data_IF_655204880959
#
_entry.id   IF_655204880959
#
_cell.length_a   1.000
_cell.length_b   1.000
_cell.length_c   1.000
_cell.angle_alpha   90.00
_cell.angle_beta   90.00
_cell.angle_gamma   90.00
#
_symmetry.space_group_name_H-M   'P 1'
#
loop_
_entity.id
_entity.type
_entity.pdbx_description
1 polymer ?
#
# COMPACT_ATOMS: atom_id res chain seq x y z
N UNK A 1 59.23 11.05 62.69
CA UNK A 1 58.42 11.98 61.16
C UNK A 1 57.71 11.30 60.70
N UNK A 2 56.11 11.02 60.74
CA UNK A 2 55.21 10.36 60.08
C UNK A 2 54.50 11.30 59.51
N UNK A 3 54.72 10.97 57.74
CA UNK A 3 53.77 11.78 57.08
C UNK A 3 53.01 10.97 56.53
N UNK A 4 52.15 11.36 57.40
CA UNK A 4 50.46 10.83 57.03
C UNK A 4 49.96 11.40 55.68
N UNK A 5 49.90 10.74 54.54
CA UNK A 5 49.34 11.59 53.50
C UNK A 5 47.33 10.59 53.33
N UNK A 6 46.65 10.89 54.50
CA UNK A 6 45.12 10.22 54.34
C UNK A 6 44.30 11.18 53.43
N UNK A 7 44.95 12.41 53.14
CA UNK A 7 43.94 12.79 51.79
C UNK A 7 44.04 12.82 50.61
N UNK A 8 45.19 12.79 50.30
CA UNK A 8 45.67 12.30 48.74
C UNK A 8 44.74 11.26 48.57
N UNK A 9 44.57 10.34 49.29
CA UNK A 9 43.94 8.98 48.90
C UNK A 9 42.13 9.03 48.56
N UNK A 10 41.52 9.86 49.45
CA UNK A 10 40.24 10.10 49.68
C UNK A 10 39.89 11.20 48.15
N UNK A 11 40.63 12.14 47.76
CA UNK A 11 40.71 12.55 46.33
C UNK A 11 40.72 11.95 45.30
N UNK A 12 41.54 11.04 45.24
CA UNK A 12 41.65 10.34 44.32
C UNK A 12 40.60 9.98 44.07
N UNK A 13 39.93 8.84 45.15
CA UNK A 13 38.47 7.81 44.92
C UNK A 13 37.30 8.55 44.41
N UNK A 14 37.44 10.02 44.80
CA UNK A 14 36.32 11.22 44.88
C UNK A 14 36.22 11.34 43.21
N UNK A 15 37.34 11.65 42.57
CA UNK A 15 37.42 12.04 41.44
C UNK A 15 37.48 10.99 40.47
N UNK A 16 37.89 9.60 40.52
CA UNK A 16 37.69 8.29 40.23
C UNK A 16 36.19 7.91 39.74
N UNK A 17 35.31 8.02 40.89
CA UNK A 17 34.25 7.97 40.76
C UNK A 17 33.42 9.16 40.61
N UNK A 18 33.82 10.23 39.96
CA UNK A 18 33.06 11.33 39.12
C UNK A 18 33.26 10.96 37.75
N UNK A 19 34.38 10.93 37.42
CA UNK A 19 35.22 10.04 36.03
C UNK A 19 34.15 8.47 35.33
N UNK A 20 34.25 7.81 36.63
CA UNK A 20 33.51 6.86 36.12
C UNK A 20 32.30 7.02 35.96
N UNK A 21 31.09 8.05 37.15
CA UNK A 21 30.14 8.48 36.64
C UNK A 21 29.37 8.91 34.87
N UNK A 22 30.52 9.75 34.87
CA UNK A 22 30.35 10.70 33.80
C UNK A 22 30.26 9.81 33.16
N UNK A 23 31.18 8.51 32.57
CA UNK A 23 31.53 7.69 31.87
C UNK A 23 30.38 7.21 31.45
N UNK A 24 29.94 6.37 32.78
CA UNK A 24 28.64 6.13 32.52
C UNK A 24 27.29 6.63 32.13
N UNK A 25 27.28 7.76 32.23
CA UNK A 25 26.24 8.37 31.75
C UNK A 25 26.14 9.01 30.36
N UNK A 26 27.62 9.19 30.00
CA UNK A 26 27.67 9.36 28.61
C UNK A 26 27.60 8.08 27.75
N UNK A 27 27.47 6.94 28.01
CA UNK A 27 27.31 5.65 27.34
C UNK A 27 25.69 5.58 27.73
N UNK A 28 25.15 5.76 28.50
CA UNK A 28 23.84 5.28 28.42
C UNK A 28 23.11 6.06 28.08
N UNK A 29 23.43 7.38 27.77
CA UNK A 29 22.82 8.39 26.67
C UNK A 29 23.01 7.57 25.55
N UNK A 30 24.55 7.53 24.96
CA UNK A 30 24.27 7.24 23.64
C UNK A 30 23.76 6.06 23.33
N UNK A 31 23.16 4.97 24.38
CA UNK A 31 22.86 3.52 23.63
C UNK A 31 21.44 4.08 23.87
N UNK A 32 20.52 5.15 24.92
CA UNK A 32 19.07 5.66 25.00
C UNK A 32 18.86 6.04 23.89
N UNK A 33 19.97 7.13 23.29
CA UNK A 33 19.90 7.69 21.97
C UNK A 33 19.86 6.66 20.51
N UNK A 34 20.35 5.57 20.47
CA UNK A 34 20.50 4.57 19.55
C UNK A 34 19.61 3.80 19.19
N UNK A 35 18.31 3.20 20.60
CA UNK A 35 17.53 2.88 20.78
C UNK A 35 16.70 3.32 20.33
N UNK A 36 16.26 4.74 21.08
CA UNK A 36 15.37 5.39 20.31
C UNK A 36 15.29 5.88 18.75
N UNK A 37 16.34 5.91 18.33
CA UNK A 37 16.52 6.55 16.78
C UNK A 37 16.12 4.74 15.92
N UNK A 38 16.14 3.73 16.88
CA UNK A 38 16.23 2.09 15.48
C UNK A 38 14.44 2.25 16.16
N UNK A 39 13.41 2.57 17.12
CA UNK A 39 12.51 2.60 17.10
C UNK A 39 11.92 3.30 16.55
N UNK A 40 11.89 4.52 16.63
CA UNK A 40 11.73 5.61 15.36
C UNK A 40 11.43 4.85 14.34
N UNK A 41 13.09 4.36 13.15
CA UNK A 41 13.01 3.99 11.77
C UNK A 41 11.78 2.50 11.68
N UNK A 42 11.57 2.08 12.85
CA UNK A 42 10.56 0.47 12.75
C UNK A 42 9.34 0.98 12.57
N UNK A 43 9.07 2.18 13.47
CA UNK A 43 7.34 3.05 13.11
C UNK A 43 7.41 3.47 11.63
N UNK A 44 8.52 4.26 11.50
CA UNK A 44 8.22 4.93 10.20
C UNK A 44 8.15 3.99 8.85
N UNK A 45 9.11 2.67 9.13
CA UNK A 45 8.77 1.65 7.95
C UNK A 45 7.43 0.93 8.20
N UNK A 46 7.19 0.81 9.80
CA UNK A 46 5.24 0.54 9.67
C UNK A 46 4.24 0.90 9.51
N UNK A 47 4.76 2.34 9.38
CA UNK A 47 3.47 3.36 8.91
C UNK A 47 3.36 3.55 7.78
N UNK A 48 4.86 3.11 6.68
CA UNK A 48 5.15 3.20 5.70
C UNK A 48 4.08 1.90 5.00
N UNK A 49 4.56 0.59 5.39
CA UNK A 49 3.71 -0.93 5.27
C UNK A 49 2.30 -0.62 4.72
N UNK A 50 2.17 -0.30 6.28
CA UNK A 50 0.18 0.30 6.56
C UNK A 50 0.10 0.76 5.35
N UNK A 51 0.58 2.13 5.07
CA UNK A 51 -0.39 3.08 3.80
C UNK A 51 -0.48 2.45 2.74
N UNK A 52 0.82 1.84 1.96
CA UNK A 52 1.13 1.30 1.05
C UNK A 52 0.24 -0.38 0.99
N UNK A 53 0.21 -0.83 1.63
CA UNK A 53 -0.36 -2.17 1.35
C UNK A 53 -2.25 -1.95 1.63
N UNK A 54 -2.52 -0.79 2.08
CA UNK A 54 -4.10 -0.60 2.11
C UNK A 54 -4.58 -0.12 0.95
N UNK A 55 -3.40 1.02 0.14
CA UNK A 55 -3.65 1.44 -1.38
C UNK A 55 -3.42 0.19 -2.16
N UNK A 56 -2.48 -0.63 -2.25
CA UNK A 56 -2.48 -1.72 -3.01
C UNK A 56 -3.79 -3.00 -2.97
N UNK A 57 -3.79 -2.84 -1.82
CA UNK A 57 -4.79 -4.13 -1.39
C UNK A 57 -6.20 -3.32 -2.05
N UNK A 58 -6.62 -2.42 -1.67
CA UNK A 58 -7.89 -1.40 -2.27
C UNK A 58 -7.56 -1.85 -3.97
N UNK A 59 -6.58 -1.34 -4.32
CA UNK A 59 -6.39 -0.82 -5.91
C UNK A 59 -6.74 -2.57 -6.47
N UNK A 60 -6.02 -3.29 -5.46
CA UNK A 60 -6.37 -5.10 -6.57
C UNK A 60 -7.97 -5.45 -6.46
N UNK A 61 -8.74 -4.72 -5.26
CA UNK A 61 -10.16 -5.31 -5.11
C UNK A 61 -10.83 -4.23 -6.06
N UNK A 62 -10.61 -3.04 -6.72
CA UNK A 62 -11.42 -1.64 -8.10
C UNK A 62 -11.06 -2.66 -9.12
N UNK A 63 -9.29 -3.48 -9.28
CA UNK A 63 -9.23 -4.26 -10.22
C UNK A 63 -10.14 -5.21 -10.69
N UNK A 64 -10.08 -6.29 -9.54
CA UNK A 64 -11.31 -6.85 -9.60
C UNK A 64 -12.53 -7.26 -9.66
N UNK A 65 -12.64 -5.88 -9.12
CA UNK A 65 -14.20 -5.36 -9.28
C UNK A 65 -14.59 -5.05 -10.98
N UNK A 66 -14.00 -4.18 -11.54
CA UNK A 66 -13.98 -3.84 -12.69
C UNK A 66 -13.93 -5.08 -14.06
N UNK A 67 -13.12 -6.31 -13.51
CA UNK A 67 -12.55 -7.47 -14.36
C UNK A 67 -14.10 -8.14 -14.52
N UNK A 68 -14.53 -8.39 -13.10
CA UNK A 68 -16.30 -8.48 -12.49
C UNK A 68 -17.17 -8.23 -13.72
N UNK A 69 -17.05 -6.84 -13.31
CA UNK A 69 -18.42 -5.74 -14.55
C UNK A 69 -18.11 -5.86 -15.87
N UNK A 70 -17.01 -6.56 -16.09
CA UNK A 70 -16.87 -6.72 -17.98
C UNK A 70 -17.17 -7.57 -17.70
N UNK A 71 -17.19 -8.74 -17.78
CA UNK A 71 -17.54 -9.80 -17.78
C UNK A 71 -19.39 -10.40 -17.56
N UNK A 72 -20.24 -9.25 -16.72
CA UNK A 72 -21.65 -8.80 -16.72
C UNK A 72 -22.03 -7.69 -17.23
N UNK A 73 -21.18 -7.01 -17.92
CA UNK A 73 -21.91 -5.85 -18.63
C UNK A 73 -21.25 -5.43 -19.79
N UNK A 74 -21.54 -4.41 -20.76
CA UNK A 74 -20.84 -3.85 -21.52
C UNK A 74 -19.52 -3.75 -20.96
N UNK A 75 -18.57 -4.31 -21.99
CA UNK A 75 -17.38 -4.36 -21.22
C UNK A 75 -16.50 -3.33 -20.54
N UNK A 76 -16.69 -1.82 -21.22
CA UNK A 76 -16.66 -0.34 -20.61
C UNK A 76 -17.61 0.29 -20.48
N UNK A 77 -18.64 -0.02 -19.78
CA UNK A 77 -19.63 0.50 -19.52
C UNK A 77 -19.56 1.09 -18.22
N UNK A 78 -20.30 1.70 -17.97
CA UNK A 78 -20.52 2.84 -16.80
C UNK A 78 -19.77 2.72 -15.18
N UNK A 79 -19.88 1.30 -15.13
CA UNK A 79 -19.61 0.58 -13.67
C UNK A 79 -18.10 -0.14 -14.27
N UNK A 80 -17.87 -0.31 -15.07
CA UNK A 80 -16.03 -0.26 -15.10
C UNK A 80 -15.29 0.51 -15.67
N UNK A 81 -15.63 1.48 -16.00
CA UNK A 81 -15.29 3.14 -16.20
C UNK A 81 -15.34 3.79 -14.40
N UNK A 82 -16.17 3.42 -13.76
CA UNK A 82 -15.89 3.85 -12.73
C UNK A 82 -14.45 3.38 -11.84
N UNK A 83 -15.03 2.41 -11.98
CA UNK A 83 -14.08 1.01 -11.11
C UNK A 83 -12.68 2.19 -11.68
N UNK A 84 -11.97 1.86 -12.79
CA UNK A 84 -11.32 2.25 -13.55
C UNK A 84 -10.50 4.07 -12.82
N UNK A 85 -11.33 4.42 -12.62
CA UNK A 85 -10.87 5.68 -12.48
C UNK A 85 -11.42 6.27 -10.79
N UNK A 86 -11.25 4.99 -9.72
CA UNK A 86 -11.41 4.91 -8.35
C UNK A 86 -9.99 3.92 -8.20
N UNK A 87 -9.53 3.22 -9.05
CA UNK A 87 -8.37 2.65 -9.19
C UNK A 87 -7.06 3.39 -9.64
N UNK A 88 -7.28 4.25 -10.86
CA UNK A 88 -6.51 5.73 -11.11
C UNK A 88 -6.04 6.27 -9.86
N UNK A 89 -7.50 7.05 -9.11
CA UNK A 89 -7.14 7.67 -7.81
C UNK A 89 -6.33 6.50 -6.71
N UNK A 90 -6.86 5.62 -6.03
CA UNK A 90 -5.40 4.81 -5.11
C UNK A 90 -3.92 4.75 -5.83
N UNK A 91 -3.60 5.20 -7.03
CA UNK A 91 -2.41 5.06 -8.00
C UNK A 91 -1.83 6.96 -7.37
N UNK A 92 -2.77 7.43 -7.93
CA UNK A 92 -2.78 8.99 -7.17
C UNK A 92 -2.37 9.34 -5.56
N UNK A 93 -2.66 8.35 -4.52
CA UNK A 93 -2.40 8.50 -3.04
C UNK A 93 -0.93 7.69 -3.35
N UNK A 94 -0.88 6.97 -4.17
CA UNK A 94 0.23 6.36 -3.93
C UNK A 94 1.42 7.09 -4.12
N UNK A 95 1.16 7.90 -5.71
CA UNK A 95 2.03 9.00 -6.17
C UNK A 95 2.17 9.85 -5.31
N UNK A 96 1.38 10.67 -4.73
CA UNK A 96 1.49 11.95 -3.69
C UNK A 96 2.46 11.16 -2.39
N UNK A 97 2.17 10.01 -2.17
CA UNK A 97 3.01 9.40 -0.64
C UNK A 97 4.45 8.62 -1.14
N UNK A 98 5.19 8.65 -2.29
CA UNK A 98 6.42 8.37 -2.88
C UNK A 98 7.46 8.36 -1.98
N UNK A 99 7.55 9.55 -1.42
CA UNK A 99 8.35 9.73 -0.82
C UNK A 99 8.72 8.89 0.62
N UNK A 100 7.36 8.34 0.97
CA UNK A 100 7.35 7.79 2.79
C UNK A 100 8.02 6.41 1.84
N UNK A 101 8.08 5.66 0.41
CA UNK A 101 8.97 4.46 0.38
C UNK A 101 10.08 4.66 1.02
N UNK A 102 10.77 5.60 0.80
CA UNK A 102 12.39 5.33 1.50
C UNK A 102 12.06 4.81 2.89
N UNK A 103 11.31 4.91 3.56
CA UNK A 103 11.26 4.29 4.63
C UNK A 103 11.40 2.52 4.75
N UNK A 104 10.93 1.96 3.66
CA UNK A 104 10.53 0.73 3.68
C UNK A 104 12.59 0.35 3.57
N UNK A 105 12.95 -0.31 4.26
CA UNK A 105 14.40 -0.92 4.35
C UNK A 105 14.91 -1.96 2.52
N UNK A 106 13.62 -2.51 2.57
CA UNK A 106 14.06 -3.26 1.59
C UNK A 106 13.83 -2.84 0.37
N UNK A 107 14.81 -2.76 -0.66
CA UNK A 107 14.97 -2.16 -1.76
C UNK A 107 14.14 -2.55 -3.03
N UNK A 108 14.86 -4.12 -2.87
CA UNK A 108 13.51 -4.81 -3.99
C UNK A 108 12.21 -4.79 -3.80
N UNK A 109 11.17 -4.89 -2.24
CA UNK A 109 9.94 -4.24 -2.12
C UNK A 109 9.78 -2.98 -2.78
N UNK A 110 10.61 -2.00 -2.78
CA UNK A 110 10.37 -0.56 -3.18
C UNK A 110 10.41 -0.35 -5.04
N UNK A 111 11.16 -1.12 -5.45
CA UNK A 111 11.64 -1.31 -6.82
C UNK A 111 10.07 -1.85 -8.05
N UNK A 112 9.63 -2.89 -6.71
CA UNK A 112 8.71 -3.71 -7.02
C UNK A 112 7.05 -2.99 -7.23
N UNK A 113 7.24 -2.30 -5.71
CA UNK A 113 6.10 -1.24 -5.77
C UNK A 113 5.83 -0.53 -7.20
N UNK A 114 7.02 0.37 -7.08
CA UNK A 114 7.23 1.42 -8.42
C UNK A 114 6.86 0.77 -10.15
N UNK A 115 7.46 -0.37 -9.88
CA UNK A 115 7.00 -1.29 -10.80
C UNK A 115 5.74 -1.73 -11.19
N UNK A 116 5.07 -1.82 -10.05
CA UNK A 116 3.58 -2.49 -10.26
C UNK A 116 2.58 -0.66 -10.13
N UNK A 117 3.37 0.11 -9.82
CA UNK A 117 2.26 1.17 -9.72
C UNK A 117 2.27 1.38 -11.68
N UNK A 118 3.72 1.91 -12.02
CA UNK A 118 3.73 1.97 -13.67
C UNK A 118 3.35 1.22 -14.41
N UNK A 119 3.08 -0.05 -14.03
CA UNK A 119 2.70 -1.21 -15.00
C UNK A 119 0.65 -1.26 -15.23
N UNK A 120 0.66 -0.41 -13.94
CA UNK A 120 -0.84 -0.38 -13.75
C UNK A 120 -1.20 0.97 -14.56
N UNK A 121 -0.92 2.18 -14.22
CA UNK A 121 -1.39 3.46 -14.32
C UNK A 121 -1.27 3.46 -15.67
N UNK A 122 -0.57 3.18 -16.70
CA UNK A 122 -0.11 3.37 -18.12
C UNK A 122 -1.21 2.35 -18.50
N UNK A 123 -1.34 1.07 -18.48
CA UNK A 123 -3.19 0.79 -19.14
C UNK A 123 -4.39 1.77 -18.97
N UNK A 124 -4.89 1.57 -17.65
CA UNK A 124 -5.82 2.26 -17.27
C UNK A 124 -6.05 3.69 -17.88
N UNK A 125 -4.95 4.90 -17.48
CA UNK A 125 -5.04 6.38 -18.63
C UNK A 125 -4.85 5.78 -19.69
N UNK A 126 -4.30 5.01 -20.50
CA UNK A 126 -4.60 4.24 -22.13
C UNK A 126 -6.02 4.15 -22.26
N UNK A 127 -6.67 3.05 -21.01
CA UNK A 127 -8.11 2.65 -21.66
C UNK A 127 -8.99 3.63 -21.29
N UNK A 128 -8.97 4.74 -20.23
CA UNK A 128 -9.91 5.80 -20.13
C UNK A 128 -9.71 6.97 -21.36
N UNK A 129 -8.58 7.07 -21.83
CA UNK A 129 -8.19 8.35 -22.55
C UNK A 129 -8.71 7.82 -24.22
N UNK A 130 -8.89 6.39 -24.15
CA UNK A 130 -9.76 6.16 -25.72
C UNK A 130 -10.92 5.35 -25.60
N UNK A 131 -12.07 6.15 -24.28
CA UNK A 131 -13.54 5.27 -24.33
C UNK A 131 -14.09 5.76 -25.14
N UNK A 132 -13.65 7.38 -25.68
CA UNK A 132 -14.59 7.55 -26.76
C UNK A 132 -14.42 7.60 -27.95
N UNK A 133 -13.58 6.85 -28.52
CA UNK A 133 -12.69 6.16 -29.69
C UNK A 133 -14.04 5.02 -30.33
N UNK A 134 -14.32 5.00 -31.38
CA UNK A 134 -14.80 3.97 -32.05
C UNK A 134 -13.62 3.46 -33.22
N UNK A 135 -12.57 3.79 -33.05
CA UNK A 135 -11.36 2.94 -33.64
C UNK A 135 -11.18 1.32 -33.40
N UNK A 136 -11.43 0.71 -34.13
CA UNK A 136 -11.19 -1.09 -33.87
C UNK A 136 -9.53 -1.57 -32.99
N UNK A 137 -8.76 -0.28 -33.69
CA UNK A 137 -7.57 -0.71 -33.29
C UNK A 137 -7.29 -0.09 -31.87
N UNK A 138 -8.02 0.69 -31.42
CA UNK A 138 -8.00 1.41 -30.39
C UNK A 138 -9.14 0.51 -29.37
N UNK A 139 -9.94 -0.06 -29.46
CA UNK A 139 -10.33 -1.62 -28.92
C UNK A 139 -9.74 -2.81 -28.74
N UNK A 140 -8.76 -3.19 -29.56
CA UNK A 140 -7.58 -3.66 -29.28
C UNK A 140 -6.49 -3.90 -28.38
N UNK A 141 -6.09 -2.48 -28.38
CA UNK A 141 -4.64 -1.97 -27.70
C UNK A 141 -6.06 -1.82 -25.81
N UNK A 142 -7.09 -1.27 -25.99
CA UNK A 142 -8.23 -1.61 -24.43
C UNK A 142 -8.04 -2.94 -24.10
N UNK A 143 -8.48 -3.67 -25.23
CA UNK A 143 -8.04 -5.30 -24.25
C UNK A 143 -7.10 -5.83 -23.82
N UNK A 144 -5.73 -5.52 -25.17
CA UNK A 144 -4.61 -5.70 -24.41
C UNK A 144 -3.95 -4.64 -22.69
N UNK A 145 -4.17 -3.61 -23.23
CA UNK A 145 -3.94 -3.47 -21.78
C UNK A 145 -4.67 -3.78 -20.77
N UNK A 146 -5.92 -4.03 -20.82
CA UNK A 146 -6.44 -4.28 -19.79
C UNK A 146 -5.96 -5.91 -19.22
N UNK A 147 -6.02 -7.01 -20.34
CA UNK A 147 -5.29 -8.04 -19.95
C UNK A 147 -4.02 -7.96 -19.71
N UNK A 148 -3.00 -7.25 -20.18
CA UNK A 148 -1.80 -6.53 -19.11
C UNK A 148 -1.74 -6.53 -17.90
N UNK A 149 -2.75 -5.30 -17.47
CA UNK A 149 -2.93 -4.80 -16.38
C UNK A 149 -3.71 -6.05 -15.26
N UNK A 150 -4.48 -6.73 -15.69
CA UNK A 150 -4.64 -7.95 -14.77
C UNK A 150 -3.39 -9.21 -14.60
N UNK A 151 -3.27 -9.37 -15.55
CA UNK A 151 -1.62 -10.32 -15.65
C UNK A 151 -0.82 -9.58 -14.26
N UNK A 152 -0.61 -8.34 -14.30
CA UNK A 152 0.45 -7.49 -13.45
C UNK A 152 -0.67 -7.46 -11.99
N UNK A 153 -2.10 -7.35 -11.73
CA UNK A 153 -2.84 -7.48 -10.74
C UNK A 153 -2.41 -8.58 -10.04
N UNK A 154 -2.06 -9.91 -10.59
CA UNK A 154 -1.92 -11.18 -10.19
C UNK A 154 -0.25 -11.04 -9.04
N UNK A 155 0.23 -10.12 -9.49
CA UNK A 155 1.86 -10.13 -8.62
C UNK A 155 1.53 -9.63 -6.93
N UNK A 156 0.47 -8.75 -6.92
CA UNK A 156 -0.86 -8.03 -5.55
C UNK A 156 -0.44 -8.87 -4.53
N UNK A 157 -1.37 -9.82 -4.66
CA UNK A 157 -1.03 -11.04 -3.24
C UNK A 157 0.77 -11.14 -2.57
N UNK A 158 1.55 -11.26 -3.26
CA UNK A 158 2.84 -11.47 -2.53
C UNK A 158 3.52 -9.94 -2.44
N UNK A 159 2.77 -9.07 -3.11
CA UNK A 159 3.73 -7.74 -2.39
C UNK A 159 2.56 -7.26 -1.15
N UNK A 160 1.27 -7.45 -1.14
CA UNK A 160 0.31 -6.93 0.25
C UNK A 160 0.91 -8.32 1.16
N UNK A 161 1.21 -9.26 1.11
CA UNK A 161 2.07 -10.60 1.87
C UNK A 161 3.20 -9.81 2.56
N UNK A 162 3.86 -9.25 1.85
CA UNK A 162 5.56 -9.17 2.18
C UNK A 162 5.64 -7.42 3.08
N UNK A 163 4.42 -6.38 3.08
CA UNK A 163 3.58 -5.88 3.52
C UNK A 163 3.18 -5.69 4.30
N UNK A 164 2.19 -6.72 4.88
CA UNK A 164 1.73 -7.24 5.97
C UNK A 164 2.48 -7.60 6.90
N UNK A 165 3.57 -8.39 6.90
CA UNK A 165 4.90 -9.05 7.77
C UNK A 165 5.35 -7.77 8.13
N UNK A 166 5.61 -6.81 7.62
CA UNK A 166 6.30 -5.33 8.08
C UNK A 166 5.20 -4.93 8.88
N UNK A 167 4.21 -4.39 8.70
CA UNK A 167 3.15 -3.72 8.84
C UNK A 167 2.38 -4.42 10.53
N UNK A 168 2.87 -5.49 10.59
CA UNK A 168 2.17 -7.11 11.43
C UNK A 168 0.86 -6.82 11.37
N UNK A 169 0.41 -6.91 9.68
CA UNK A 169 -0.92 -6.31 9.72
C UNK A 169 -1.69 -7.58 8.65
N UNK A 170 -3.01 -7.98 9.32
CA UNK A 170 -3.29 -8.43 7.88
C UNK A 170 -4.53 -8.04 6.89
N UNK A 171 -4.00 -7.48 5.89
CA UNK A 171 -4.50 -7.41 4.75
C UNK A 171 -5.90 -8.02 4.13
N UNK A 172 -5.90 -8.94 4.51
CA UNK A 172 -7.07 -9.86 3.57
C UNK A 172 -8.45 -9.68 3.66
N UNK A 173 -8.72 -8.63 5.19
CA UNK A 173 -10.05 -8.44 4.92
C UNK A 173 -10.36 -7.18 4.26
N UNK A 174 -9.80 -7.12 3.22
CA UNK A 174 -10.65 -5.88 2.08
C UNK A 174 -11.06 -7.09 1.02
N UNK A 175 -11.41 -8.19 0.56
CA UNK A 175 -12.22 -8.84 0.29
C UNK A 175 -13.43 -8.26 -0.14
N UNK A 176 -13.33 -8.08 -1.23
CA UNK A 176 -15.26 -7.48 -1.61
C UNK A 176 -16.22 -8.35 -1.09
N UNK A 177 -16.65 -7.54 -0.20
CA UNK A 177 -18.14 -8.21 0.23
C UNK A 177 -19.02 -8.22 -0.84
N UNK A 178 -19.54 -9.58 -1.33
CA UNK A 178 -20.61 -10.17 -2.63
C UNK A 178 -21.77 -9.02 -2.40
N UNK A 179 -22.22 -8.36 -3.49
CA UNK A 179 -22.97 -6.92 -3.55
C UNK A 179 -24.48 -7.73 -3.06
N UNK A 180 -24.62 -7.08 -1.95
CA UNK A 180 -25.96 -7.46 -1.46
C UNK A 180 -27.26 -7.57 -2.67
N UNK A 181 -27.68 -8.93 -2.24
CA UNK A 181 -29.15 -9.69 -3.48
C UNK A 181 -29.73 -8.93 -3.49
N UNK A 182 -29.87 -7.30 -3.47
CA UNK A 182 -30.81 -6.50 -3.89
C UNK A 182 -30.21 -6.04 -5.72
N UNK A 183 -29.21 -6.67 -6.36
CA UNK A 183 -28.49 -6.57 -7.38
C UNK A 183 -29.23 -8.04 -8.53
N UNK A 184 -29.89 -8.90 -7.80
CA UNK A 184 -31.04 -10.19 -8.70
C UNK A 184 -31.77 -9.61 -8.88
N UNK A 185 -32.82 -8.71 -8.08
CA UNK A 185 -34.09 -8.42 -8.07
C UNK A 185 -34.30 -7.39 -9.26
N UNK A 186 -33.45 -6.93 -10.19
CA UNK A 186 -33.39 -5.78 -11.14
C UNK A 186 -33.55 -6.93 -12.45
N UNK A 187 -33.46 -8.03 -12.48
CA UNK A 187 -33.04 -9.18 -13.86
C UNK A 187 -34.67 -9.55 -13.75
N UNK A 188 -35.68 -9.27 -12.85
CA UNK A 188 -36.60 -10.38 -12.88
C UNK A 188 -38.31 -9.52 -13.37
N UNK A 189 -38.06 -7.99 -14.12
CA UNK A 189 -39.25 -7.92 -14.65
C UNK A 189 -39.28 -8.08 -16.15
N UNK A 190 -39.95 -9.51 -16.01
CA UNK A 190 -40.49 -9.94 -17.45
C UNK A 190 -41.38 -8.55 -18.12
N UNK A 191 -41.50 -8.62 -19.70
CA UNK A 191 -42.05 -7.61 -19.97
C UNK A 191 -43.50 -8.55 -20.22
N UNK A 192 -44.07 -7.60 -19.29
CA UNK A 192 -45.46 -8.10 -19.06
C UNK A 192 -46.49 -7.81 -20.41
N UNK A 193 -47.18 -9.53 -20.95
CA UNK A 193 -47.95 -9.60 -21.73
C UNK A 193 -48.50 -8.27 -22.01
N UNK A 194 -49.33 -7.43 -22.99
CA UNK A 194 -50.17 -6.24 -23.16
C UNK A 194 -51.52 -7.57 -23.44
N UNK A 195 -52.39 -7.82 -22.79
CA UNK A 195 -53.51 -8.26 -22.82
C UNK A 195 -54.37 -7.23 -24.50
N UNK A 196 -54.21 -7.80 -25.46
CA UNK A 196 -55.47 -6.99 -25.91
C UNK A 196 -56.87 -7.55 -25.53
N UNK A 197 -57.48 -5.93 -25.29
CA UNK A 197 -58.89 -6.08 -25.16
C UNK A 197 -59.68 -5.73 -26.94
N UNK A 198 -60.29 -6.31 -26.91
CA UNK A 198 -61.70 -6.57 -28.19
C UNK A 198 -62.50 -5.41 -27.73
#
# INVERSE_FOLDING_TARGET
>A
MHLEFPEFSRQSETLAAVVLGALLATVSGVIANQWEAHQRRRESERSAALLFGEVISTLRVLLESADRARQHAPAYGPVTRRMLRAARREIDIYERNREVLVDLRDPALRADMHRLAVQIVMPIDGILDSLDSSNPDEDRARESGFAFMMETCARIPDLVSRLGRLAHHDFQHFAPTPPPSAFRAADGLAPGTAERRV
#
